data_IF_466693149408
#
_entry.id   IF_466693149408
#
_cell.length_a   1.000
_cell.length_b   1.000
_cell.length_c   1.000
_cell.angle_alpha   90.00
_cell.angle_beta   90.00
_cell.angle_gamma   90.00
#
_symmetry.space_group_name_H-M   'P 1'
#
loop_
_entity.id
_entity.type
_entity.pdbx_description
1 polymer ?
#
# COMPACT_ATOMS: atom_id res chain seq x y z
N UNK A 1 -26.73 -70.95 -4.62
CA UNK A 1 -26.46 -69.27 -3.54
C UNK A 1 -25.37 -69.26 -4.40
N UNK A 2 -25.66 -67.83 -4.75
CA UNK A 2 -25.19 -66.93 -5.36
C UNK A 2 -24.14 -65.72 -3.85
N UNK A 3 -22.71 -65.29 -4.17
CA UNK A 3 -22.67 -64.49 -3.33
C UNK A 3 -22.52 -63.03 -3.15
N UNK A 4 -23.17 -61.83 -3.16
CA UNK A 4 -23.64 -60.94 -3.05
C UNK A 4 -22.23 -60.21 -2.19
N UNK A 5 -21.67 -59.55 -3.38
CA UNK A 5 -20.36 -58.51 -3.09
C UNK A 5 -21.09 -57.17 -3.29
N UNK A 6 -21.36 -56.70 -2.41
CA UNK A 6 -21.36 -55.34 -2.28
C UNK A 6 -20.27 -54.10 -2.02
N UNK A 7 -19.83 -53.50 -2.70
CA UNK A 7 -18.63 -53.25 -2.83
C UNK A 7 -19.04 -51.46 -2.47
N UNK A 8 -18.67 -51.13 -1.13
CA UNK A 8 -19.21 -49.56 -0.33
C UNK A 8 -18.07 -48.76 -0.64
N UNK A 9 -17.89 -48.32 -1.70
CA UNK A 9 -17.20 -47.40 -1.93
C UNK A 9 -17.69 -46.12 -1.15
N UNK A 10 -17.51 -46.05 0.36
CA UNK A 10 -17.30 -44.40 0.76
C UNK A 10 -16.12 -43.41 0.47
N UNK A 11 -17.17 -42.94 -0.67
CA UNK A 11 -16.01 -41.32 -1.21
C UNK A 11 -16.51 -40.79 -0.25
N UNK A 12 -14.52 -40.86 0.48
CA UNK A 12 -14.84 -39.44 1.48
C UNK A 12 -14.26 -38.46 0.84
N UNK A 13 -15.39 -37.39 0.49
CA UNK A 13 -14.82 -36.39 0.20
C UNK A 13 -14.09 -35.51 0.97
N UNK A 14 -12.92 -35.72 0.05
CA UNK A 14 -11.65 -34.95 0.80
C UNK A 14 -11.85 -33.66 0.55
N UNK A 15 -12.61 -32.88 1.54
CA UNK A 15 -12.57 -31.13 1.58
C UNK A 15 -11.28 -30.80 1.20
N UNK A 16 -10.61 -30.44 0.15
CA UNK A 16 -9.50 -29.64 0.02
C UNK A 16 -9.79 -28.25 0.20
N UNK A 17 -9.55 -27.77 1.10
CA UNK A 17 -9.12 -26.53 1.93
C UNK A 17 -8.15 -25.79 1.21
N UNK A 18 -8.15 -24.35 0.75
CA UNK A 18 -7.49 -23.75 -0.26
C UNK A 18 -6.63 -22.42 0.43
N UNK A 19 -7.33 -22.92 2.00
CA UNK A 19 -6.40 -21.85 2.98
C UNK A 19 -5.02 -22.46 2.98
N UNK A 20 -3.96 -21.24 3.18
CA UNK A 20 -2.58 -21.41 3.45
C UNK A 20 -2.45 -22.31 5.09
N UNK A 21 -1.42 -22.55 4.97
CA UNK A 21 -1.58 -23.67 6.39
C UNK A 21 -0.59 -22.92 6.79
N UNK A 22 -0.08 -22.72 8.57
CA UNK A 22 0.69 -22.40 9.64
C UNK A 22 1.80 -22.02 8.98
N UNK A 23 2.80 -23.15 7.68
CA UNK A 23 3.97 -23.54 7.86
C UNK A 23 4.13 -22.43 6.66
N UNK A 24 3.04 -22.03 5.73
CA UNK A 24 2.85 -20.51 4.92
C UNK A 24 3.21 -19.38 5.60
N UNK A 25 2.99 -19.06 6.95
CA UNK A 25 2.79 -17.92 7.53
C UNK A 25 4.55 -17.12 7.44
N UNK A 26 4.61 -16.53 7.93
CA UNK A 26 5.87 -15.32 8.26
C UNK A 26 6.10 -15.58 9.37
N UNK A 27 7.12 -15.98 10.25
CA UNK A 27 7.73 -16.63 11.34
C UNK A 27 8.85 -15.73 11.91
N UNK A 28 8.73 -15.13 13.05
CA UNK A 28 9.88 -14.55 13.80
C UNK A 28 10.21 -14.35 15.27
N UNK A 29 11.41 -14.31 16.16
CA UNK A 29 11.19 -14.41 17.45
C UNK A 29 11.14 -12.56 17.38
N UNK A 30 11.76 -11.95 17.05
CA UNK A 30 11.59 -10.86 17.16
C UNK A 30 10.97 -9.55 16.18
N UNK A 31 10.75 -8.15 16.78
CA UNK A 31 10.24 -7.37 15.59
C UNK A 31 11.36 -7.08 14.52
N UNK A 32 11.04 -6.32 13.22
CA UNK A 32 12.38 -6.44 12.13
C UNK A 32 12.67 -5.09 12.65
N UNK A 33 14.44 -4.45 12.42
CA UNK A 33 14.95 -3.42 13.24
C UNK A 33 14.68 -2.12 11.69
N UNK A 34 14.57 -2.67 10.47
CA UNK A 34 14.15 -1.32 9.29
C UNK A 34 13.00 -1.70 8.91
N UNK A 35 11.91 -0.82 8.46
CA UNK A 35 11.17 -0.97 7.90
C UNK A 35 10.68 -1.41 6.50
N UNK A 36 11.87 -2.01 5.62
CA UNK A 36 11.85 -2.49 4.16
C UNK A 36 11.57 -4.41 4.89
N UNK A 37 11.83 -4.81 5.90
CA UNK A 37 11.68 -6.21 6.80
C UNK A 37 10.55 -5.91 7.63
N UNK A 38 9.78 -5.36 7.65
CA UNK A 38 8.45 -5.23 8.47
C UNK A 38 7.35 -6.08 8.28
N UNK A 39 6.59 -6.30 8.97
CA UNK A 39 5.15 -7.25 8.55
C UNK A 39 4.35 -6.28 7.96
N UNK A 40 4.27 -6.83 7.05
CA UNK A 40 2.76 -5.71 6.06
C UNK A 40 1.64 -6.28 6.20
N UNK A 41 0.76 -5.23 6.35
CA UNK A 41 -0.68 -5.49 6.58
C UNK A 41 -1.68 -4.66 5.77
N UNK A 42 -2.57 -4.79 4.87
CA UNK A 42 -2.95 -3.72 3.66
C UNK A 42 -4.12 -4.43 3.44
N UNK A 43 -5.85 -3.43 2.49
CA UNK A 43 -6.72 -4.10 1.44
C UNK A 43 -6.99 -3.43 0.54
N UNK A 44 -5.52 -2.69 -0.29
CA UNK A 44 -4.92 -2.13 -1.64
C UNK A 44 -5.49 -0.61 -1.03
N UNK A 45 -6.08 -0.10 -0.24
CA UNK A 45 -6.75 1.28 0.16
C UNK A 45 -6.06 1.99 1.04
N UNK A 46 -5.84 0.83 2.33
CA UNK A 46 -5.11 1.52 4.10
C UNK A 46 -4.10 0.79 3.69
N UNK A 47 -2.92 0.85 4.53
CA UNK A 47 -1.58 -0.05 4.45
C UNK A 47 -0.83 0.34 5.82
N UNK A 48 -0.68 -0.39 6.80
CA UNK A 48 0.39 -0.63 7.50
C UNK A 48 2.01 -1.47 7.61
N UNK A 49 2.90 -0.75 7.88
CA UNK A 49 3.89 -1.70 8.34
C UNK A 49 4.57 -1.92 9.83
N UNK A 50 4.59 -3.03 10.17
CA UNK A 50 4.82 -3.28 11.88
C UNK A 50 6.28 -3.59 12.47
N UNK A 51 7.01 -3.17 12.74
CA UNK A 51 8.12 -2.65 13.41
C UNK A 51 9.13 -2.25 14.29
N UNK A 52 10.35 -2.35 14.54
CA UNK A 52 10.63 -1.83 16.11
C UNK A 52 11.50 -0.71 15.40
N UNK A 53 11.40 0.83 15.59
CA UNK A 53 11.71 1.97 15.80
C UNK A 53 12.18 2.30 16.66
N UNK A 54 13.65 2.90 17.14
CA UNK A 54 14.03 2.87 18.79
C UNK A 54 13.70 2.19 19.42
N UNK A 55 13.12 2.57 20.55
CA UNK A 55 11.74 1.70 21.15
C UNK A 55 10.97 1.95 21.41
N UNK A 56 10.13 1.82 20.05
CA UNK A 56 8.85 1.54 19.77
C UNK A 56 8.49 0.29 18.83
N UNK A 57 6.99 -0.12 19.25
CA UNK A 57 6.33 -1.12 18.34
C UNK A 57 6.23 -0.11 17.25
N UNK A 58 6.15 0.14 16.33
CA UNK A 58 6.02 1.13 14.92
C UNK A 58 5.05 0.56 14.12
N UNK A 59 4.17 0.90 13.41
CA UNK A 59 3.20 1.17 12.94
C UNK A 59 3.42 2.22 11.81
N UNK A 60 3.87 2.16 10.71
CA UNK A 60 4.23 3.10 9.39
C UNK A 60 2.88 3.04 8.88
N UNK A 61 1.82 4.28 8.82
CA UNK A 61 0.45 4.38 8.01
C UNK A 61 0.61 4.78 7.05
N UNK A 62 0.14 4.38 6.09
CA UNK A 62 -0.59 4.88 4.36
C UNK A 62 -1.69 4.38 3.93
N UNK A 63 -1.81 5.41 3.05
CA UNK A 63 -3.14 5.36 2.01
C UNK A 63 -2.77 5.89 0.46
N UNK A 64 -3.51 4.33 -0.19
CA UNK A 64 -3.02 4.34 -1.87
C UNK A 64 -3.11 5.32 -2.11
N UNK A 65 -3.99 6.48 -1.84
CA UNK A 65 -4.76 8.29 -2.40
C UNK A 65 -4.47 9.28 -2.18
N UNK A 66 -3.18 9.44 -1.30
CA UNK A 66 -2.66 10.22 -0.63
C UNK A 66 -1.00 10.62 -1.67
N UNK A 67 -1.38 11.69 -1.94
CA UNK A 67 -0.60 12.13 -3.09
C UNK A 67 -0.57 13.70 -3.35
N UNK A 68 0.64 14.29 -3.31
CA UNK A 68 1.02 15.75 -4.18
C UNK A 68 0.65 15.44 -5.72
N UNK A 69 -0.24 16.26 -6.48
CA UNK A 69 -0.15 16.33 -7.43
C UNK A 69 -0.30 17.62 -8.26
N UNK A 70 0.83 18.38 -7.43
CA UNK A 70 1.03 19.77 -8.21
C UNK A 70 2.10 19.24 -9.40
N UNK A 71 1.83 20.24 -10.19
CA UNK A 71 2.27 20.04 -11.80
C UNK A 71 3.84 20.87 -12.12
N UNK A 72 4.61 19.01 -11.72
CA UNK A 72 6.35 20.02 -11.91
C UNK A 72 6.54 19.74 -13.48
N UNK A 73 5.85 18.98 -14.73
CA UNK A 73 6.12 19.19 -16.09
C UNK A 73 5.01 19.85 -16.90
N UNK A 74 6.05 20.49 -17.79
CA UNK A 74 4.87 21.44 -18.32
C UNK A 74 5.37 20.77 -19.63
N UNK A 75 4.26 19.86 -20.04
CA UNK A 75 3.85 18.79 -21.25
C UNK A 75 3.84 19.85 -22.43
N UNK A 76 2.63 20.77 -22.34
CA UNK A 76 2.30 21.69 -23.17
C UNK A 76 3.19 22.41 -24.23
N UNK A 77 4.26 22.60 -23.32
CA UNK A 77 5.27 23.51 -24.35
C UNK A 77 5.75 22.91 -25.49
N UNK A 78 6.10 21.45 -25.38
CA UNK A 78 6.44 20.84 -26.59
C UNK A 78 5.88 19.41 -27.08
N UNK A 79 6.08 18.22 -28.01
CA UNK A 79 5.73 17.26 -28.36
C UNK A 79 6.24 16.36 -29.17
N UNK A 80 5.68 15.46 -29.42
CA UNK A 80 7.08 14.20 -29.97
C UNK A 80 8.03 14.75 -31.51
N UNK A 81 7.49 15.42 -31.90
CA UNK A 81 7.79 16.16 -33.49
C UNK A 81 9.09 16.86 -33.16
N UNK A 82 8.86 18.24 -32.16
CA UNK A 82 9.74 18.54 -31.52
C UNK A 82 11.02 17.77 -31.15
N UNK A 83 10.63 16.82 -30.08
CA UNK A 83 11.93 16.10 -29.85
C UNK A 83 12.25 15.60 -31.11
N UNK A 84 11.70 14.91 -31.93
CA UNK A 84 12.08 14.52 -32.84
C UNK A 84 13.62 15.49 -33.70
N UNK A 85 12.94 16.74 -33.81
CA UNK A 85 13.69 17.70 -34.74
C UNK A 85 14.85 17.85 -33.75
N UNK A 86 14.63 17.87 -32.06
CA UNK A 86 16.39 17.61 -31.73
C UNK A 86 17.21 17.05 -31.78
N UNK A 87 16.51 15.88 -31.72
CA UNK A 87 17.44 14.48 -32.01
C UNK A 87 17.89 14.62 -33.57
N UNK A 88 17.57 15.07 -34.24
CA UNK A 88 17.65 15.73 -35.99
C UNK A 88 19.37 16.66 -35.74
N UNK A 89 18.90 17.48 -35.05
CA UNK A 89 19.85 19.18 -34.64
C UNK A 89 20.89 18.81 -34.00
N UNK A 90 21.31 17.22 -33.40
CA UNK A 90 21.78 16.95 -32.36
C UNK A 90 21.98 18.26 -30.95
N UNK A 91 21.05 18.56 -30.87
CA UNK A 91 20.42 19.44 -29.33
C UNK A 91 19.68 18.51 -28.55
N UNK A 92 20.18 17.69 -28.54
CA UNK A 92 19.04 16.47 -27.17
C UNK A 92 19.27 17.00 -25.81
N UNK A 93 20.05 17.74 -25.18
CA UNK A 93 20.07 18.97 -23.99
C UNK A 93 19.17 19.18 -23.52
N UNK A 94 18.47 19.79 -24.84
CA UNK A 94 16.64 20.82 -24.57
C UNK A 94 16.17 19.90 -24.40
N UNK A 95 16.16 18.57 -24.96
CA UNK A 95 14.58 17.63 -24.47
C UNK A 95 14.88 17.34 -22.73
N UNK A 96 16.41 16.88 -22.77
CA UNK A 96 16.46 16.25 -21.14
C UNK A 96 16.27 17.75 -20.22
N UNK A 97 16.87 18.77 -20.55
CA UNK A 97 16.60 20.49 -19.83
C UNK A 97 14.83 20.37 -19.70
N UNK A 98 13.89 20.29 -20.36
CA UNK A 98 12.25 19.99 -20.55
C UNK A 98 11.95 19.11 -20.07
N UNK A 99 12.13 18.16 -20.44
CA UNK A 99 11.60 16.46 -20.13
C UNK A 99 11.95 15.61 -18.92
N UNK A 100 13.43 15.74 -18.39
CA UNK A 100 13.62 14.85 -17.41
C UNK A 100 14.16 15.68 -16.60
N UNK A 101 14.70 16.94 -16.47
CA UNK A 101 15.04 17.57 -15.29
C UNK A 101 14.10 18.04 -14.33
N UNK A 102 12.56 18.56 -14.82
CA UNK A 102 11.84 18.69 -13.84
C UNK A 102 11.37 17.66 -12.36
N UNK A 103 11.56 16.31 -13.24
CA UNK A 103 11.10 15.03 -11.89
C UNK A 103 12.28 15.34 -11.12
N UNK A 104 13.67 15.33 -11.79
CA UNK A 104 14.34 15.17 -10.13
C UNK A 104 14.90 16.94 -9.84
N UNK A 105 14.16 17.97 -10.30
CA UNK A 105 14.43 19.36 -9.52
C UNK A 105 13.12 19.17 -8.67
N UNK A 106 11.85 18.72 -8.61
CA UNK A 106 10.98 19.09 -7.82
C UNK A 106 10.63 18.53 -6.72
N UNK A 107 9.81 18.15 -6.05
CA UNK A 107 9.78 17.05 -4.83
C UNK A 107 8.26 16.44 -4.82
N UNK A 108 7.79 16.93 -6.07
CA UNK A 108 6.17 16.81 -6.60
C UNK A 108 6.20 16.55 -7.86
N UNK A 109 4.93 15.79 -8.66
CA UNK A 109 4.40 15.25 -7.95
C UNK A 109 4.50 14.16 -7.37
N UNK A 110 4.14 13.36 -6.04
CA UNK A 110 4.93 12.23 -5.49
C UNK A 110 3.42 11.86 -4.86
N UNK A 111 3.69 10.26 -4.21
CA UNK A 111 2.59 10.23 -3.35
C UNK A 111 3.25 9.84 -1.75
N UNK A 112 2.30 10.27 -0.62
CA UNK A 112 2.65 10.56 0.31
C UNK A 112 2.40 9.46 1.56
N UNK A 113 3.50 9.70 2.68
CA UNK A 113 3.24 8.60 3.40
C UNK A 113 2.09 9.49 4.48
N UNK A 114 1.41 8.63 5.62
CA UNK A 114 0.43 9.67 6.04
C UNK A 114 1.12 10.16 7.85
N UNK A 115 1.63 9.00 8.27
CA UNK A 115 1.89 9.14 9.88
C UNK A 115 2.09 7.72 9.85
N UNK A 116 2.78 7.60 11.86
CA UNK A 116 2.90 6.94 12.50
C UNK A 116 2.01 6.18 13.70
N UNK A 117 1.65 5.57 13.84
CA UNK A 117 1.33 5.04 15.32
C UNK A 117 2.23 4.01 16.17
N UNK A 118 2.26 4.25 17.34
CA UNK A 118 3.32 3.76 18.17
C UNK A 118 2.64 3.04 19.37
N UNK A 119 3.48 1.85 19.74
CA UNK A 119 3.39 1.39 21.65
C UNK A 119 4.87 1.86 21.94
N UNK A 120 4.91 2.37 22.79
CA UNK A 120 5.75 2.05 23.91
C UNK A 120 6.34 0.72 24.01
N UNK A 121 7.97 0.02 23.47
CA UNK A 121 8.15 -1.09 23.75
C UNK A 121 8.86 -1.50 24.69
N UNK A 122 9.15 -0.12 25.67
CA UNK A 122 9.45 -0.72 27.10
C UNK A 122 8.50 -1.54 27.98
N UNK A 123 7.61 -0.85 27.70
CA UNK A 123 6.51 -1.07 28.29
C UNK A 123 5.56 -2.38 28.16
N UNK A 124 5.60 -3.18 27.16
CA UNK A 124 5.19 -4.56 26.85
C UNK A 124 6.19 -5.50 26.85
N UNK A 125 7.94 -5.29 26.94
CA UNK A 125 8.70 -6.23 27.22
C UNK A 125 9.41 -6.60 25.85
N UNK A 126 10.01 -7.75 26.03
CA UNK A 126 10.17 -8.82 25.14
C UNK A 126 9.33 -9.69 24.71
N UNK A 127 9.59 -9.64 23.13
CA UNK A 127 8.70 -10.09 21.83
C UNK A 127 9.45 -11.50 21.81
N UNK A 128 8.47 -12.84 21.96
CA UNK A 128 9.07 -14.32 21.74
C UNK A 128 8.80 -14.64 20.42
N UNK A 129 7.18 -13.80 19.84
CA UNK A 129 6.73 -14.55 18.58
C UNK A 129 6.35 -13.23 18.23
N UNK A 130 6.57 -13.13 16.62
CA UNK A 130 6.13 -11.62 15.46
C UNK A 130 5.56 -12.52 14.30
N UNK A 131 4.23 -13.27 14.20
CA UNK A 131 3.62 -14.29 12.92
C UNK A 131 2.93 -13.05 12.21
N UNK A 132 2.70 -13.14 10.79
CA UNK A 132 2.19 -12.79 10.16
C UNK A 132 0.95 -13.85 9.74
N UNK A 133 -0.14 -13.70 10.19
CA UNK A 133 -0.73 -14.71 9.80
C UNK A 133 -1.68 -14.93 8.31
N UNK A 134 -1.48 -15.75 7.71
CA UNK A 134 -1.55 -15.83 5.76
C UNK A 134 -3.10 -15.47 5.69
N UNK A 135 -3.66 -17.13 6.65
CA UNK A 135 -5.16 -17.20 6.83
C UNK A 135 -6.06 -16.33 7.17
N UNK A 136 -5.49 -15.45 8.00
CA UNK A 136 -6.39 -14.36 8.71
C UNK A 136 -6.19 -12.76 8.77
N UNK A 137 -4.93 -12.83 7.67
CA UNK A 137 -4.60 -11.51 7.19
C UNK A 137 -4.39 -10.78 8.74
N UNK A 138 -3.71 -11.14 9.84
CA UNK A 138 -3.61 -10.45 11.17
C UNK A 138 -1.98 -10.70 11.27
N UNK A 139 -1.39 -9.52 12.04
CA UNK A 139 0.12 -9.77 12.78
C UNK A 139 -0.59 -10.51 14.09
N UNK A 140 0.38 -11.31 14.85
CA UNK A 140 0.21 -11.34 16.12
C UNK A 140 1.55 -11.52 16.35
N UNK A 141 1.64 -10.39 17.89
CA UNK A 141 3.01 -10.21 18.53
C UNK A 141 2.68 -10.63 19.87
N UNK A 142 3.57 -11.96 20.01
CA UNK A 142 3.75 -12.58 21.42
C UNK A 142 4.44 -11.89 22.88
N UNK A 143 4.66 -11.28 23.64
CA UNK A 143 5.40 -11.15 24.78
C UNK A 143 6.36 -11.80 25.85
N UNK A 144 6.90 -12.10 26.59
CA UNK A 144 7.32 -12.91 27.63
C UNK A 144 6.45 -12.94 28.55
N UNK A 145 5.72 -12.15 29.05
CA UNK A 145 5.10 -12.12 30.06
C UNK A 145 3.84 -12.81 29.58
N UNK A 146 3.00 -13.14 28.39
CA UNK A 146 2.04 -13.73 28.19
C UNK A 146 0.81 -12.76 27.70
N UNK A 147 1.55 -11.71 27.43
CA UNK A 147 0.56 -10.21 26.88
C UNK A 147 0.83 -10.96 24.89
N UNK A 148 -0.77 -10.33 24.44
CA UNK A 148 -0.71 -10.56 22.81
C UNK A 148 -0.90 -9.50 22.34
N UNK A 149 -0.20 -8.76 21.31
CA UNK A 149 -0.94 -7.67 20.39
C UNK A 149 -1.60 -8.28 18.90
N UNK A 150 -2.48 -8.31 18.24
CA UNK A 150 -2.87 -8.81 17.41
C UNK A 150 -4.02 -7.36 16.71
N UNK A 151 -3.10 -7.16 15.30
CA UNK A 151 -3.22 -6.36 14.24
C UNK A 151 -3.86 -7.12 13.19
N UNK A 152 -5.09 -6.29 12.25
CA UNK A 152 -5.01 -6.06 10.81
C UNK A 152 -5.99 -5.26 10.82
N UNK A 153 -5.77 -5.18 9.22
CA UNK A 153 -6.57 -4.15 8.49
C UNK A 153 -7.81 -5.26 7.75
N UNK A 154 -8.96 -3.97 7.94
CA UNK A 154 -10.24 -4.63 7.47
C UNK A 154 -10.51 -4.56 6.06
N UNK A 155 -10.50 -5.82 5.33
CA UNK A 155 -10.44 -6.53 4.14
C UNK A 155 -11.48 -5.51 3.08
N UNK A 156 -12.75 -4.94 3.89
CA UNK A 156 -13.51 -3.50 3.07
C UNK A 156 -13.25 -2.33 3.36
N UNK A 157 -13.20 -2.05 4.22
CA UNK A 157 -13.06 -0.32 5.26
C UNK A 157 -11.67 -0.08 5.19
N UNK A 158 -11.37 1.21 5.24
CA UNK A 158 -10.08 1.94 4.95
C UNK A 158 -9.93 1.91 6.55
N UNK A 159 -10.31 0.60 7.07
CA UNK A 159 -9.98 0.82 9.10
C UNK A 159 -8.68 0.23 9.31
N UNK A 160 -7.88 -0.25 10.09
CA UNK A 160 -6.82 -0.74 10.55
C UNK A 160 -7.42 -1.04 12.20
N UNK A 161 -7.15 -2.28 12.87
CA UNK A 161 -7.48 -2.70 14.14
C UNK A 161 -6.41 -3.43 14.88
N UNK A 162 -6.54 -3.03 16.22
CA UNK A 162 -5.52 -3.96 16.81
C UNK A 162 -6.26 -4.02 18.58
N UNK A 163 -5.56 -5.31 18.98
CA UNK A 163 -6.43 -5.98 20.16
C UNK A 163 -4.88 -6.14 21.30
N UNK A 164 -5.20 -6.12 22.21
CA UNK A 164 -3.99 -6.37 22.88
C UNK A 164 -4.89 -6.89 24.23
N UNK A 165 -4.00 -8.25 24.25
CA UNK A 165 -4.92 -9.08 25.71
C UNK A 165 -3.42 -9.30 26.74
N UNK A 166 -4.18 -9.61 28.07
CA UNK A 166 -2.99 -9.64 28.71
C UNK A 166 -2.98 -8.74 30.50
N UNK A 167 -1.90 -9.04 31.26
CA UNK A 167 -2.14 -7.94 32.43
C UNK A 167 -1.70 -6.19 32.25
N UNK A 168 -2.17 -5.62 32.96
CA UNK A 168 -2.20 -3.99 32.81
C UNK A 168 -2.24 -3.34 31.08
N UNK A 169 -3.19 -3.73 30.79
CA UNK A 169 -3.55 -3.21 29.28
C UNK A 169 -3.96 -1.28 29.06
N UNK A 170 -3.93 -1.20 30.44
CA UNK A 170 -4.38 0.46 30.16
C UNK A 170 -2.79 0.95 30.13
N UNK A 171 -1.54 0.29 31.00
CA UNK A 171 -0.19 0.94 30.17
C UNK A 171 -0.09 1.32 29.19
N UNK A 172 -0.35 0.27 28.23
CA UNK A 172 -0.25 0.29 26.68
C UNK A 172 -0.55 0.97 25.25
N UNK A 173 -1.18 2.02 26.07
CA UNK A 173 -1.62 3.35 25.48
C UNK A 173 -1.04 3.46 23.97
N UNK A 174 -1.31 3.47 22.41
CA UNK A 174 -1.36 3.71 21.42
C UNK A 174 -1.01 5.78 21.62
N UNK A 175 0.00 5.95 20.36
CA UNK A 175 -0.11 7.31 20.55
C UNK A 175 0.16 7.58 18.67
N UNK A 176 -0.18 8.61 18.26
CA UNK A 176 0.13 8.97 16.76
C UNK A 176 1.69 10.14 16.61
N UNK A 177 2.23 9.61 15.85
CA UNK A 177 3.05 10.42 15.59
C UNK A 177 3.44 11.08 13.95
N UNK A 178 3.20 12.44 13.45
CA UNK A 178 3.10 12.77 12.41
C UNK A 178 4.55 13.24 11.69
N UNK A 179 4.81 12.15 10.54
CA UNK A 179 6.36 12.80 9.53
C UNK A 179 6.35 14.38 9.90
N UNK A 180 7.45 14.32 10.01
CA UNK A 180 8.38 15.64 9.87
C UNK A 180 8.40 16.09 8.35
N UNK A 181 7.69 17.41 8.55
CA UNK A 181 7.76 18.53 7.04
C UNK A 181 8.31 19.32 7.29
N UNK A 182 8.35 19.92 8.68
CA UNK A 182 9.51 21.08 9.10
C UNK A 182 10.80 20.71 9.39
N UNK A 183 12.13 20.52 8.87
CA UNK A 183 13.37 20.56 8.87
C UNK A 183 14.23 21.63 8.77
N UNK A 184 15.20 22.13 9.79
CA UNK A 184 16.07 23.14 9.70
C UNK A 184 17.54 22.79 8.93
N UNK A 185 17.60 21.32 8.59
CA UNK A 185 18.72 20.89 8.04
C UNK A 185 18.65 20.29 7.44
N UNK A 186 19.87 20.90 6.10
CA UNK A 186 20.14 20.71 4.62
C UNK A 186 20.61 19.05 4.73
N UNK A 187 19.57 17.84 4.53
CA UNK A 187 20.08 16.59 4.36
C UNK A 187 20.50 16.14 2.88
N UNK A 188 19.76 17.40 2.25
CA UNK A 188 19.78 16.62 0.49
C UNK A 188 20.63 17.05 -0.20
N UNK A 189 21.44 17.61 -0.08
CA UNK A 189 23.09 17.98 -0.97
C UNK A 189 23.51 16.98 -1.96
N UNK A 190 23.35 15.76 -1.50
CA UNK A 190 23.85 14.51 -2.93
C UNK A 190 22.61 13.35 -3.20
N UNK A 191 21.49 14.12 -2.67
CA UNK A 191 20.21 12.37 -2.63
C UNK A 191 19.39 12.79 -4.31
N UNK A 192 19.76 11.84 -5.07
CA UNK A 192 18.82 11.47 -5.71
C UNK A 192 17.34 11.37 -5.87
N UNK A 193 16.60 11.11 -6.84
CA UNK A 193 15.04 10.82 -6.51
C UNK A 193 14.81 9.19 -6.24
N UNK A 194 15.90 8.28 -6.81
CA UNK A 194 15.72 7.21 -6.38
C UNK A 194 16.02 6.52 -4.79
N UNK A 195 16.90 7.72 -4.13
CA UNK A 195 17.32 7.58 -2.73
C UNK A 195 16.65 7.87 -2.17
N UNK A 196 14.85 8.62 -2.23
CA UNK A 196 14.47 9.35 -1.56
C UNK A 196 14.72 10.86 -0.66
N UNK A 197 14.55 11.67 -0.94
CA UNK A 197 14.85 13.11 -0.95
C UNK A 197 13.58 13.28 0.40
N UNK A 198 14.39 14.29 1.33
CA UNK A 198 13.67 14.47 2.45
C UNK A 198 11.93 15.30 2.38
N UNK A 199 11.53 15.29 2.87
CA UNK A 199 9.63 15.38 3.07
C UNK A 199 9.62 16.64 2.92
N UNK A 200 10.03 17.39 3.99
CA UNK A 200 10.55 19.05 4.03
C UNK A 200 10.46 19.64 2.87
N UNK A 201 10.94 19.02 1.42
CA UNK A 201 11.09 20.00 0.62
C UNK A 201 10.10 20.29 -0.26
N UNK A 202 8.60 19.31 -0.19
CA UNK A 202 7.62 19.72 -0.60
C UNK A 202 6.86 21.00 0.39
N UNK A 203 7.56 21.58 1.10
CA UNK A 203 7.39 23.36 1.93
C UNK A 203 5.81 23.46 2.85
N UNK A 204 5.29 21.68 3.46
CA UNK A 204 4.36 21.37 4.06
C UNK A 204 4.48 22.38 5.63
N UNK A 205 3.56 22.83 6.18
CA UNK A 205 3.02 23.07 7.26
C UNK A 205 3.48 22.05 8.08
N UNK A 206 3.88 21.70 9.33
CA UNK A 206 4.02 20.60 10.41
C UNK A 206 2.14 20.61 10.61
N UNK A 207 1.79 19.21 10.38
CA UNK A 207 0.42 18.91 11.12
C UNK A 207 0.37 18.77 12.72
N UNK A 208 -1.24 19.04 12.81
CA UNK A 208 -1.25 19.38 14.40
C UNK A 208 -1.66 18.01 15.14
N UNK A 209 -1.52 17.65 16.37
CA UNK A 209 -2.47 16.89 16.63
C UNK A 209 -3.59 17.17 18.00
N UNK A 210 -4.61 16.49 17.93
CA UNK A 210 -5.53 16.66 18.87
C UNK A 210 -5.47 15.79 19.47
N UNK A 211 -5.32 15.48 21.05
CA UNK A 211 -5.25 14.37 21.81
C UNK A 211 -6.11 14.46 22.81
N UNK A 212 -6.99 13.16 23.09
CA UNK A 212 -8.15 13.14 24.49
C UNK A 212 -7.88 11.75 25.26
N UNK A 213 -8.39 11.50 26.14
CA UNK A 213 -8.01 10.13 26.79
C UNK A 213 -7.82 9.19 26.07
N UNK A 214 -8.84 9.34 25.03
CA UNK A 214 -9.38 7.64 24.46
C UNK A 214 -9.24 7.71 22.55
N UNK A 215 -8.98 9.02 22.33
CA UNK A 215 -8.60 9.07 20.91
C UNK A 215 -7.45 9.78 20.60
N UNK A 216 -7.25 10.24 19.23
CA UNK A 216 -5.75 11.25 18.52
C UNK A 216 -6.26 11.90 17.61
N UNK A 217 -6.11 12.72 16.71
CA UNK A 217 -6.72 13.59 15.43
C UNK A 217 -5.64 13.63 14.88
N UNK A 218 -4.57 13.61 14.31
CA UNK A 218 -3.65 14.37 13.16
C UNK A 218 -4.63 15.15 12.16
N UNK A 219 -4.28 16.28 12.01
CA UNK A 219 -4.35 17.05 10.41
C UNK A 219 -3.04 17.76 10.01
N UNK A 220 -3.23 17.49 8.72
CA UNK A 220 -2.30 17.49 8.23
C UNK A 220 -2.75 18.43 6.72
N UNK A 221 -1.96 19.74 6.53
CA UNK A 221 -2.32 20.52 5.24
C UNK A 221 -1.28 20.11 4.57
N UNK A 222 -1.49 19.82 2.92
CA UNK A 222 -0.59 19.46 2.17
C UNK A 222 -0.77 20.55 0.97
N UNK A 223 -0.92 20.45 -0.09
CA UNK A 223 -0.67 21.69 -1.25
C UNK A 223 -2.40 22.35 -1.75
N UNK A 224 -2.30 23.50 -2.34
CA UNK A 224 -3.93 23.74 -2.71
C UNK A 224 -4.64 24.10 -1.83
N UNK A 225 -4.70 23.69 -0.43
CA UNK A 225 -5.93 23.75 0.32
C UNK A 225 -6.14 22.00 0.78
N UNK A 226 -5.10 21.11 -0.24
CA UNK A 226 -5.53 19.79 0.38
C UNK A 226 -5.62 19.63 1.75
N UNK A 227 -6.01 18.34 2.13
CA UNK A 227 -5.02 17.61 3.23
C UNK A 227 -5.81 16.13 3.68
N UNK A 228 -5.33 16.12 5.38
CA UNK A 228 -5.32 14.48 5.26
C UNK A 228 -5.78 14.32 6.77
N UNK A 229 -6.70 13.50 7.16
CA UNK A 229 -6.14 13.25 8.91
C UNK A 229 -6.11 11.88 9.24
N UNK A 230 -5.78 11.69 10.05
CA UNK A 230 -5.40 10.74 10.73
C UNK A 230 -6.24 10.37 12.11
N UNK A 231 -6.75 9.35 11.98
CA UNK A 231 -7.60 9.04 13.63
C UNK A 231 -7.16 8.28 14.29
N UNK A 232 -6.38 7.83 15.54
CA UNK A 232 -6.55 6.83 16.08
C UNK A 232 -7.06 6.68 17.42
N UNK A 233 -8.16 5.53 17.79
CA UNK A 233 -8.89 5.73 19.09
C UNK A 233 -8.61 4.16 19.84
N UNK A 234 -9.17 3.93 20.67
CA UNK A 234 -8.69 3.05 21.93
C UNK A 234 -9.87 2.97 22.57
N UNK A 235 -9.82 1.45 23.11
CA UNK A 235 -11.38 1.82 24.20
C UNK A 235 -10.70 0.38 25.16
N UNK A 236 -10.71 0.37 26.42
CA UNK A 236 -10.59 -0.91 27.53
C UNK A 236 -11.90 -1.17 27.34
N UNK A 237 -11.95 -2.72 26.99
CA UNK A 237 -13.11 -3.04 27.15
C UNK A 237 -13.06 -4.14 28.90
N UNK A 238 -12.15 -4.55 29.59
CA UNK A 238 -11.89 -5.16 30.51
C UNK A 238 -10.32 -4.89 31.29
N UNK A 239 -10.22 -5.42 32.63
CA UNK A 239 -8.62 -4.88 32.87
C UNK A 239 -7.80 -5.84 31.92
N UNK A 240 -8.12 -6.70 31.08
CA UNK A 240 -7.18 -7.75 30.44
C UNK A 240 -7.37 -7.60 29.11
N UNK A 241 -8.10 -6.55 28.46
CA UNK A 241 -8.74 -6.25 27.32
C UNK A 241 -8.58 -4.70 26.60
N UNK A 242 -7.67 -4.08 26.13
CA UNK A 242 -8.11 -2.98 25.10
C UNK A 242 -8.44 -3.31 23.91
N UNK A 243 -8.74 -2.15 22.97
CA UNK A 243 -9.39 -2.55 21.31
C UNK A 243 -8.76 -1.01 21.25
N UNK A 244 -8.31 -1.08 19.74
CA UNK A 244 -8.36 -0.14 19.27
C UNK A 244 -8.89 0.09 17.47
N UNK A 245 -8.32 1.02 17.06
CA UNK A 245 -8.75 1.09 15.11
C UNK A 245 -8.00 2.37 15.35
N UNK A 246 -7.20 2.72 13.76
CA UNK A 246 -6.70 3.87 13.08
C UNK A 246 -7.86 3.70 11.69
N UNK A 247 -7.90 5.08 11.02
CA UNK A 247 -8.27 5.14 10.24
C UNK A 247 -7.49 6.88 9.06
N UNK A 248 -7.07 6.96 8.07
CA UNK A 248 -6.52 7.91 7.30
C UNK A 248 -8.07 8.62 6.44
N UNK A 249 -7.96 9.58 6.56
CA UNK A 249 -9.06 10.04 5.49
C UNK A 249 -8.67 11.30 4.36
N UNK A 250 -8.87 11.29 3.03
CA UNK A 250 -7.94 12.09 2.29
C UNK A 250 -9.44 13.15 2.09
N UNK A 251 -8.77 14.91 1.98
CA UNK A 251 -9.81 16.18 1.77
C UNK A 251 -11.64 15.66 2.32
N UNK A 252 -11.26 15.35 3.59
CA UNK A 252 -12.34 15.04 4.43
C UNK A 252 -12.35 14.80 5.94
N UNK A 253 -12.76 15.90 6.81
CA UNK A 253 -12.92 15.64 8.14
C UNK A 253 -13.56 14.51 8.66
N UNK A 254 -12.28 13.62 9.64
CA UNK A 254 -12.68 12.97 10.67
C UNK A 254 -13.63 12.85 11.44
N UNK A 255 -14.70 12.06 11.96
CA UNK A 255 -15.14 11.88 12.70
C UNK A 255 -14.62 10.71 13.56
N UNK A 256 -14.09 11.14 14.97
CA UNK A 256 -13.98 9.54 15.39
C UNK A 256 -15.31 8.93 16.03
N UNK A 257 -15.60 7.65 15.24
CA UNK A 257 -16.44 7.12 15.74
C UNK A 257 -16.25 6.07 16.80
N UNK A 258 -17.80 5.47 17.44
CA UNK A 258 -17.46 5.27 19.01
C UNK A 258 -16.95 3.44 18.84
N UNK A 259 -16.23 3.23 19.50
CA UNK A 259 -15.76 1.85 19.41
C UNK A 259 -16.26 0.82 20.36
N UNK A 260 -16.52 -0.45 20.46
CA UNK A 260 -17.47 -1.29 21.47
C UNK A 260 -16.94 -2.45 20.50
N UNK A 261 -16.94 -3.59 21.59
CA UNK A 261 -16.45 -5.31 21.61
C UNK A 261 -17.39 -5.56 20.21
N UNK A 262 -18.78 -5.39 20.58
CA UNK A 262 -19.28 -5.91 19.78
C UNK A 262 -18.78 -5.78 18.42
N UNK A 263 -19.00 -3.63 17.98
CA UNK A 263 -18.53 -3.59 16.62
C UNK A 263 -17.34 -4.06 16.55
N UNK A 264 -16.50 -4.32 16.93
CA UNK A 264 -15.13 -4.94 16.90
C UNK A 264 -15.06 -5.84 16.43
N UNK A 265 -16.27 -6.85 16.89
CA UNK A 265 -16.44 -8.33 16.75
C UNK A 265 -16.77 -8.68 15.00
N UNK A 266 -17.75 -7.88 14.57
CA UNK A 266 -18.28 -7.75 13.96
C UNK A 266 -17.47 -7.16 12.72
N UNK A 267 -16.70 -6.43 12.31
CA UNK A 267 -15.72 -6.20 11.20
C UNK A 267 -14.18 -6.91 11.35
N UNK A 268 -14.25 -7.66 12.37
CA UNK A 268 -13.46 -8.55 12.64
C UNK A 268 -13.83 -10.16 11.73
N UNK A 269 -14.88 -10.52 12.19
CA UNK A 269 -15.71 -11.46 11.50
C UNK A 269 -15.86 -10.73 10.09
N UNK A 270 -16.24 -9.65 9.44
CA UNK A 270 -16.39 -9.27 7.88
C UNK A 270 -15.00 -9.67 7.29
N UNK A 271 -13.94 -8.95 8.01
CA UNK A 271 -12.17 -9.01 7.57
C UNK A 271 -12.12 -10.58 7.41
N UNK A 272 -12.52 -11.52 8.45
CA UNK A 272 -12.07 -12.75 8.39
C UNK A 272 -12.76 -13.65 6.94
N UNK A 273 -14.11 -12.81 6.78
CA UNK A 273 -14.88 -14.02 5.41
C UNK A 273 -14.49 -13.63 4.19
N UNK A 274 -14.06 -12.51 4.24
CA UNK A 274 -13.39 -11.72 2.94
C UNK A 274 -12.14 -12.85 2.70
N UNK A 275 -10.98 -12.91 3.59
CA UNK A 275 -10.01 -13.69 3.64
C UNK A 275 -9.94 -14.86 3.07
N UNK A 276 -11.29 -15.85 3.85
CA UNK A 276 -11.20 -16.64 3.62
C UNK A 276 -12.10 -16.98 2.23
N UNK A 277 -12.78 -15.85 1.53
CA UNK A 277 -13.07 -15.92 -0.01
C UNK A 277 -11.97 -15.63 -0.80
N UNK A 278 -11.24 -14.94 -0.54
CA UNK A 278 -10.17 -15.12 -1.18
C UNK A 278 -9.27 -16.30 -1.29
N UNK A 279 -8.63 -16.68 -0.02
CA UNK A 279 -8.03 -17.67 -0.23
C UNK A 279 -9.08 -19.48 -0.70
N UNK A 280 -10.39 -19.29 -0.83
CA UNK A 280 -10.77 -20.63 -1.46
C UNK A 280 -10.97 -20.23 -2.82
N UNK A 281 -10.32 -19.49 -4.16
CA UNK A 281 -10.29 -19.48 -5.05
C UNK A 281 -9.31 -20.30 -5.56
N UNK A 282 -8.36 -20.13 -5.02
CA UNK A 282 -6.73 -21.77 -5.72
C UNK A 282 -6.31 -21.69 -4.51
N UNK A 283 -5.44 -22.76 -4.66
CA UNK A 283 -4.29 -23.39 -4.13
C UNK A 283 -3.40 -24.48 -4.54
N UNK A 284 -1.99 -24.34 -4.18
CA UNK A 284 -1.14 -25.05 -5.03
C UNK A 284 -0.46 -25.87 -3.71
N UNK A 285 0.27 -26.91 -4.26
CA UNK A 285 1.06 -27.53 -3.44
C UNK A 285 2.03 -28.44 -4.67
N UNK A 286 3.31 -28.18 -3.64
CA UNK A 286 4.45 -28.34 -5.00
C UNK A 286 5.84 -29.06 -3.84
N UNK A 287 6.74 -29.73 -4.07
CA UNK A 287 7.99 -30.38 -3.34
C UNK A 287 8.39 -29.35 -2.46
N UNK A 288 9.00 -28.36 -2.59
CA UNK A 288 10.10 -27.22 -2.32
C UNK A 288 8.81 -26.20 -1.76
N UNK A 289 8.62 -26.28 -0.17
CA UNK A 289 8.05 -25.87 0.38
C UNK A 289 8.70 -24.21 0.66
N UNK A 290 9.71 -24.10 0.37
CA UNK A 290 10.04 -22.51 0.61
C UNK A 290 9.55 -21.45 -0.39
N UNK A 291 9.49 -22.01 -1.85
CA UNK A 291 8.81 -22.09 -2.86
C UNK A 291 7.32 -21.81 -3.07
N UNK A 292 7.03 -22.92 -2.42
CA UNK A 292 5.17 -23.10 -1.87
C UNK A 292 4.83 -21.89 -0.99
N UNK A 293 5.77 -21.69 0.23
CA UNK A 293 5.64 -20.37 1.14
C UNK A 293 6.00 -19.20 0.31
N UNK A 294 6.58 -19.06 -0.60
CA UNK A 294 7.42 -17.62 -1.12
C UNK A 294 5.47 -17.39 -2.55
N UNK A 295 4.91 -18.22 -2.70
CA UNK A 295 4.10 -18.03 -3.63
C UNK A 295 2.77 -17.74 -2.34
N UNK A 296 2.09 -18.20 -1.44
CA UNK A 296 1.44 -18.13 -0.66
C UNK A 296 1.58 -16.40 -0.11
N UNK A 297 3.16 -15.90 0.11
CA UNK A 297 3.47 -14.74 0.49
C UNK A 297 2.86 -13.63 -0.67
N UNK A 298 2.76 -13.73 -1.99
CA UNK A 298 2.93 -13.29 -3.24
C UNK A 298 1.14 -12.83 -3.04
N UNK A 299 0.96 -14.00 -3.35
CA UNK A 299 -0.61 -13.86 -3.25
C UNK A 299 -1.29 -13.08 -2.37
N UNK A 300 -0.57 -13.08 -0.74
CA UNK A 300 -1.07 -12.80 0.57
C UNK A 300 -0.59 -10.64 0.09
N UNK A 301 -0.26 -10.67 -0.77
CA UNK A 301 0.29 -9.33 -1.00
C UNK A 301 -0.42 -8.94 -1.55
N UNK A 302 -0.42 -9.58 -3.00
CA UNK A 302 -1.68 -9.33 -3.97
C UNK A 302 -2.65 -9.05 -3.40
N UNK A 303 -3.15 -10.10 -2.77
CA UNK A 303 -4.55 -9.59 -1.65
C UNK A 303 -4.08 -8.02 -0.64
N UNK A 304 -3.39 -7.98 -0.18
CA UNK A 304 -3.29 -6.55 0.86
C UNK A 304 -3.18 -5.43 0.01
N UNK A 305 -2.95 -5.72 -1.31
CA UNK A 305 -2.36 -4.29 -1.98
C UNK A 305 -3.94 -4.02 -3.35
N UNK A 306 -4.35 -5.21 -3.96
CA UNK A 306 -5.31 -4.80 -5.12
C UNK A 306 -6.57 -5.16 -4.62
N UNK A 307 -7.52 -4.17 -4.77
CA UNK A 307 -8.70 -4.70 -4.00
C UNK A 307 -9.82 -4.33 -5.59
N UNK A 308 -11.38 -4.61 -5.74
CA UNK A 308 -12.09 -4.05 -6.60
C UNK A 308 -12.25 -2.15 -5.89
N UNK A 309 -12.42 -1.67 -6.29
CA UNK A 309 -12.36 0.22 -5.89
C UNK A 309 -11.44 1.11 -4.93
N UNK A 310 -10.66 -0.13 -5.13
CA UNK A 310 -8.74 0.59 -4.71
C UNK A 310 -8.13 1.12 -5.78
N UNK A 311 -7.10 2.00 -5.40
CA UNK A 311 -6.56 3.00 -6.61
C UNK A 311 -5.31 1.09 -6.89
N UNK A 312 -5.12 1.81 -8.36
CA UNK A 312 -4.05 0.94 -8.98
C UNK A 312 -2.82 0.69 -8.09
N UNK A 313 -1.84 -0.74 -7.90
CA UNK A 313 -0.55 -0.56 -6.94
C UNK A 313 0.57 0.21 -7.84
N UNK A 314 0.68 0.97 -7.13
CA UNK A 314 1.90 2.37 -7.32
C UNK A 314 3.52 1.23 -7.44
N UNK A 315 4.48 1.98 -7.62
CA UNK A 315 5.51 1.94 -6.81
C UNK A 315 5.92 0.99 -5.95
N UNK A 316 5.09 1.46 -4.34
CA UNK A 316 5.27 0.76 -3.31
C UNK A 316 3.59 0.54 -2.93
N UNK A 317 2.71 0.88 -3.71
CA UNK A 317 1.31 -0.01 -3.36
C UNK A 317 0.87 1.02 -1.95
N UNK A 318 0.28 0.41 -0.89
CA UNK A 318 0.19 1.02 0.26
C UNK A 318 0.99 0.92 1.44
N UNK A 319 2.08 0.67 1.45
CA UNK A 319 3.39 0.42 2.17
C UNK A 319 4.66 1.43 1.84
N UNK A 320 4.20 2.78 1.46
CA UNK A 320 5.35 3.89 1.60
C UNK A 320 6.63 3.84 2.34
N UNK A 321 8.03 3.89 1.88
CA UNK A 321 9.08 4.04 2.79
C UNK A 321 8.85 4.49 3.70
N UNK A 322 9.58 4.39 5.15
CA UNK A 322 9.33 5.07 6.31
C UNK A 322 10.54 5.18 6.68
N UNK A 323 11.58 6.22 5.91
CA UNK A 323 13.19 6.84 5.98
C UNK A 323 12.61 7.98 6.21
N UNK A 324 11.58 8.86 6.42
CA UNK A 324 12.16 9.99 6.84
C UNK A 324 11.98 10.77 5.18
N UNK A 325 11.79 10.34 3.87
CA UNK A 325 12.31 10.63 2.70
C UNK A 325 10.62 10.49 2.13
N UNK A 326 11.21 11.09 0.61
CA UNK A 326 10.32 10.84 -0.35
C UNK A 326 10.05 9.67 -0.33
N UNK A 327 9.41 9.22 -1.20
CA UNK A 327 9.35 7.56 -1.58
C UNK A 327 10.19 7.29 -3.09
N UNK A 328 11.22 6.32 -3.05
CA UNK A 328 11.93 6.10 -4.07
C UNK A 328 11.00 6.24 -5.64
N UNK A 329 11.10 6.89 -6.33
CA UNK A 329 11.16 7.14 -8.13
C UNK A 329 9.34 7.81 -7.68
N UNK A 330 9.17 8.92 -6.38
CA UNK A 330 8.13 9.46 -6.33
C UNK A 330 6.90 8.61 -5.82
N UNK A 331 7.28 7.00 -5.40
CA UNK A 331 6.25 6.59 -5.41
C UNK A 331 4.55 6.54 -6.34
N UNK A 332 5.44 6.50 -7.81
CA UNK A 332 4.94 6.77 -8.59
C UNK A 332 3.82 6.10 -9.29
N UNK A 333 3.34 5.53 -10.73
CA UNK A 333 3.20 4.59 -11.52
C UNK A 333 3.48 4.30 -12.94
N UNK A 334 4.68 3.02 -12.93
CA UNK A 334 5.54 3.03 -13.64
C UNK A 334 4.94 1.97 -14.61
N UNK A 335 4.41 2.60 -15.97
CA UNK A 335 3.76 1.64 -16.73
C UNK A 335 4.72 1.26 -18.20
N UNK A 336 5.84 0.83 -17.56
CA UNK A 336 7.10 0.23 -18.48
C UNK A 336 7.52 -1.05 -17.97
N UNK A 337 7.26 -1.45 -17.03
CA UNK A 337 6.88 -2.89 -16.59
C UNK A 337 6.64 -3.22 -15.21
N UNK A 338 6.56 -1.70 -14.11
CA UNK A 338 6.17 -2.12 -12.81
C UNK A 338 4.83 -2.53 -12.56
N UNK A 339 3.92 -1.69 -12.74
CA UNK A 339 2.70 -1.45 -12.73
C UNK A 339 2.13 -3.07 -13.20
N UNK A 340 2.34 -3.23 -14.26
CA UNK A 340 1.99 -4.47 -15.25
C UNK A 340 2.50 -5.74 -14.46
N UNK A 341 3.92 -5.80 -13.93
CA UNK A 341 4.29 -6.95 -13.16
C UNK A 341 3.51 -7.55 -12.30
N UNK A 342 2.60 -6.42 -11.62
CA UNK A 342 2.06 -6.22 -10.18
C UNK A 342 1.24 -6.93 -10.25
N UNK A 343 0.42 -6.92 -11.25
CA UNK A 343 -1.17 -7.56 -11.52
C UNK A 343 -0.65 -9.00 -12.39
N UNK A 344 0.40 -9.71 -13.07
CA UNK A 344 0.37 -10.28 -13.54
C UNK A 344 0.08 -11.97 -12.60
N UNK A 345 -0.01 -12.14 -11.61
CA UNK A 345 -0.12 -13.29 -10.70
C UNK A 345 -1.44 -13.29 -10.02
N UNK A 346 -2.43 -12.09 -10.58
CA UNK A 346 -3.88 -12.11 -10.64
C UNK A 346 -4.53 -12.91 -11.43
N UNK A 347 -4.19 -13.00 -12.75
CA UNK A 347 -4.59 -13.87 -13.91
C UNK A 347 -4.82 -15.41 -13.56
N UNK A 348 -3.33 -15.60 -13.83
CA UNK A 348 -3.14 -17.02 -13.66
C UNK A 348 -3.83 -17.61 -12.20
N UNK A 349 -3.86 -16.71 -11.24
CA UNK A 349 -4.20 -16.87 -9.53
C UNK A 349 -5.87 -17.05 -9.41
N UNK A 350 -6.31 -17.09 -10.03
CA UNK A 350 -7.60 -16.97 -9.59
C UNK A 350 -7.95 -15.55 -9.22
N UNK A 351 -7.38 -14.21 -9.31
CA UNK A 351 -7.53 -12.97 -8.96
C UNK A 351 -7.82 -12.23 -9.88
N UNK A 352 -9.26 -12.46 -10.65
CA UNK A 352 -9.77 -11.22 -11.67
C UNK A 352 -10.25 -10.00 -11.33
N UNK A 353 -11.12 -10.34 -9.61
CA UNK A 353 -11.54 -9.38 -8.94
C UNK A 353 -10.08 -7.90 -8.32
N UNK A 354 -9.21 -8.69 -8.25
CA UNK A 354 -7.81 -8.11 -7.61
C UNK A 354 -7.09 -7.15 -8.78
N UNK A 355 -6.96 -7.63 -10.11
CA UNK A 355 -6.96 -7.46 -11.67
C UNK A 355 -8.01 -6.23 -11.63
N UNK A 356 -8.87 -6.28 -11.61
CA UNK A 356 -9.78 -5.37 -11.89
C UNK A 356 -9.44 -4.10 -11.68
N UNK A 357 -8.34 -3.83 -10.59
CA UNK A 357 -8.13 -2.51 -9.99
C UNK A 357 -7.69 -1.66 -10.66
N UNK A 358 -6.91 -2.16 -11.52
CA UNK A 358 -6.00 -1.83 -12.77
C UNK A 358 -6.96 -1.59 -14.15
N UNK A 359 -7.63 -2.14 -13.81
CA UNK A 359 -8.26 -1.81 -15.35
C UNK A 359 -9.55 -0.71 -15.05
N UNK A 360 -9.70 -0.66 -13.89
CA UNK A 360 -10.40 0.11 -13.34
C UNK A 360 -10.39 1.71 -13.48
N UNK A 361 -8.53 1.21 -13.22
CA UNK A 361 -8.21 2.73 -13.35
C UNK A 361 -7.40 3.31 -14.25
N UNK A 362 -7.18 2.22 -15.59
CA UNK A 362 -7.21 3.07 -16.53
C UNK A 362 -8.00 3.59 -17.29
N UNK A 363 -9.31 2.84 -17.25
CA UNK A 363 -10.85 3.70 -17.39
C UNK A 363 -10.92 4.88 -17.02
N UNK A 364 -10.64 5.52 -15.42
CA UNK A 364 -10.63 6.25 -14.75
C UNK A 364 -9.95 7.78 -15.15
N UNK A 365 -8.43 7.56 -15.64
CA UNK A 365 -7.44 8.18 -16.64
C UNK A 365 -7.70 8.47 -17.89
N UNK A 366 -8.58 7.72 -18.46
CA UNK A 366 -8.35 7.29 -20.22
C UNK A 366 -8.73 8.68 -21.00
N UNK A 367 -10.01 9.91 -20.13
CA UNK A 367 -9.54 11.19 -20.65
C UNK A 367 -8.54 12.12 -20.92
N UNK A 368 -8.10 11.86 -20.02
CA UNK A 368 -6.58 13.00 -20.06
C UNK A 368 -5.52 12.17 -21.05
N UNK A 369 -5.78 10.41 -20.62
CA UNK A 369 -4.73 10.11 -21.42
C UNK A 369 -5.29 10.74 -23.13
N UNK A 370 -6.47 10.50 -23.56
CA UNK A 370 -6.72 10.42 -24.95
C UNK A 370 -6.03 12.37 -25.34
N UNK A 371 -6.26 13.33 -24.20
CA UNK A 371 -5.62 14.37 -24.18
C UNK A 371 -4.13 14.52 -24.31
N UNK A 372 -3.63 13.68 -23.42
CA UNK A 372 -1.98 13.32 -23.55
C UNK A 372 -1.51 13.36 -25.15
N UNK A 373 -2.78 12.18 -25.52
CA UNK A 373 -1.78 11.48 -26.64
C UNK A 373 -2.06 12.36 -28.11
N UNK A 374 -3.38 13.46 -28.06
CA UNK A 374 -3.45 14.15 -28.85
C UNK A 374 -2.59 15.57 -28.74
N UNK A 375 -1.85 15.85 -27.97
CA UNK A 375 -1.05 16.86 -27.51
C UNK A 375 0.01 16.38 -27.90
N UNK A 376 0.69 15.44 -27.72
CA UNK A 376 2.05 15.08 -27.49
C UNK A 376 2.72 14.36 -28.70
N UNK A 377 1.43 13.30 -28.90
CA UNK A 377 1.35 12.38 -30.27
C UNK A 377 1.48 13.31 -31.41
N UNK A 378 0.34 14.56 -31.14
CA UNK A 378 -0.34 15.08 -32.61
C UNK A 378 -1.57 14.25 -33.43
N UNK A 379 -1.73 13.00 -32.33
CA UNK A 379 -2.97 11.69 -33.09
C UNK A 379 -4.29 11.90 -32.14
N UNK A 380 -4.93 11.24 -33.18
CA UNK A 380 -6.34 10.93 -32.13
C UNK A 380 -5.42 9.45 -31.89
N UNK A 381 -6.62 8.57 -31.03
CA UNK A 381 -6.47 7.51 -30.33
C UNK A 381 -5.95 7.55 -29.02
N UNK A 382 -5.25 6.46 -28.31
CA UNK A 382 -5.09 6.19 -26.73
C UNK A 382 -3.96 5.70 -26.57
N UNK A 383 -3.16 6.30 -26.11
CA UNK A 383 -1.90 6.24 -24.91
C UNK A 383 -1.95 6.53 -23.41
N UNK A 384 -0.98 5.90 -23.44
CA UNK A 384 -0.40 6.23 -21.76
C UNK A 384 0.34 6.32 -21.49
N UNK A 385 1.12 7.45 -20.41
CA UNK A 385 2.21 8.20 -20.29
C UNK A 385 3.14 6.96 -18.99
N UNK A 386 4.08 6.43 -19.26
CA UNK A 386 5.24 5.45 -18.85
C UNK A 386 4.92 6.02 -17.09
N UNK A 387 5.06 7.38 -17.25
CA UNK A 387 5.44 7.84 -15.60
C UNK A 387 4.28 8.67 -15.09
N UNK A 388 3.26 8.40 -14.21
CA UNK A 388 2.14 9.21 -14.36
C UNK A 388 1.48 9.35 -12.81
N UNK A 389 1.09 10.34 -12.50
CA UNK A 389 0.03 10.79 -10.91
C UNK A 389 -0.87 9.02 -11.04
N UNK A 390 -1.67 9.44 -9.69
CA UNK A 390 -2.74 9.07 -9.22
C UNK A 390 -4.02 9.18 -10.21
N UNK A 391 -3.83 10.47 -10.90
CA UNK A 391 -5.10 11.10 -11.64
C UNK A 391 -4.78 11.43 -13.13
N UNK A 392 -3.61 10.77 -13.38
CA UNK A 392 -3.22 10.33 -14.93
C UNK A 392 -2.55 11.32 -15.57
N UNK A 393 -1.30 12.41 -14.26
CA UNK A 393 -0.95 13.48 -15.57
C UNK A 393 0.84 12.69 -15.74
N UNK A 394 1.06 13.28 -16.81
CA UNK A 394 2.56 12.75 -17.26
C UNK A 394 3.69 13.35 -16.34
N UNK A 395 4.18 12.64 -15.53
CA UNK A 395 5.28 13.52 -14.64
C UNK A 395 6.75 13.49 -15.65
N UNK A 396 7.16 13.56 -16.72
CA UNK A 396 8.33 13.12 -17.51
C UNK A 396 9.28 12.27 -16.66
N UNK A 397 10.59 12.91 -16.61
CA UNK A 397 12.02 11.82 -15.81
C UNK A 397 12.06 11.14 -17.55
N UNK A 398 13.23 11.11 -17.90
CA UNK A 398 13.65 10.37 -19.14
C UNK A 398 12.46 10.17 -20.01
N UNK A 399 12.53 11.04 -20.50
CA UNK A 399 11.48 10.71 -21.81
C UNK A 399 10.99 9.67 -22.64
N UNK A 400 11.92 8.81 -22.87
CA UNK A 400 12.46 8.29 -24.20
C UNK A 400 11.64 7.12 -23.29
N UNK A 401 11.31 6.42 -22.27
CA UNK A 401 10.48 5.04 -21.72
C UNK A 401 9.01 6.58 -21.38
N UNK A 402 9.05 7.31 -20.34
CA UNK A 402 8.12 8.26 -19.27
C UNK A 402 7.16 8.46 -20.35
N UNK A 403 7.55 9.10 -21.71
CA UNK A 403 6.43 9.45 -22.90
C UNK A 403 6.41 8.68 -23.94
N UNK A 404 6.97 7.18 -23.73
CA UNK A 404 6.77 6.33 -25.15
C UNK A 404 5.38 5.98 -25.83
N UNK A 405 5.97 5.75 -27.15
CA UNK A 405 4.53 5.77 -27.76
C UNK A 405 3.63 3.77 -27.43
N UNK A 406 4.80 3.37 -26.94
CA UNK A 406 4.40 1.77 -27.00
C UNK A 406 3.68 1.38 -25.42
N UNK A 407 3.60 2.14 -24.36
CA UNK A 407 3.12 1.95 -23.18
C UNK A 407 1.40 1.43 -23.59
N UNK A 408 0.48 2.35 -23.84
CA UNK A 408 -0.67 2.25 -24.79
C UNK A 408 -1.22 0.29 -25.26
N UNK A 409 0.19 0.45 -26.15
CA UNK A 409 -0.22 -1.35 -26.63
C UNK A 409 0.09 -2.57 -24.68
N UNK A 410 0.48 -2.38 -24.22
CA UNK A 410 0.92 -3.02 -22.63
C UNK A 410 0.03 -2.95 -21.92
N UNK A 411 -0.61 -1.70 -21.82
CA UNK A 411 -1.92 -1.42 -20.80
C UNK A 411 -3.10 -2.44 -21.62
N UNK A 412 -3.22 -1.73 -22.61
CA UNK A 412 -4.11 -3.10 -23.36
C UNK A 412 -4.22 -4.45 -23.34
N UNK A 413 -3.22 -5.00 -23.01
CA UNK A 413 -2.89 -6.40 -22.61
C UNK A 413 -3.66 -6.89 -21.29
N UNK A 414 -3.74 -5.87 -20.30
CA UNK A 414 -4.52 -6.06 -19.24
C UNK A 414 -5.90 -6.16 -18.91
N UNK A 415 -6.66 -5.63 -20.28
CA UNK A 415 -8.13 -5.34 -20.88
C UNK A 415 -8.36 -7.30 -21.07
N UNK A 416 -7.69 -7.56 -22.27
CA UNK A 416 -7.55 -8.59 -23.04
C UNK A 416 -7.77 -10.04 -22.06
N UNK A 417 -6.61 -9.76 -20.82
CA UNK A 417 -6.13 -10.53 -20.08
C UNK A 417 -7.76 -10.63 -18.77
N UNK A 418 -8.43 -9.27 -18.97
CA UNK A 418 -9.54 -9.50 -17.67
C UNK A 418 -11.38 -9.81 -18.06
N UNK A 419 -11.00 -9.94 -19.71
CA UNK A 419 -12.61 -10.49 -20.61
C UNK A 419 -12.90 -12.04 -19.95
#
# INVERSE_FOLDING_TARGET
MKYLYLILCCSFTLFSFGQPTPDNNLHFDQLASRWDEAIPLGNGQLGALIWKKDNTIRFSLDRADLWDERKAFAIENHNFNWVQQQIKNNSYGSVQQWGDAPYDRSPYPTKLPAASLFFDFAKFGTVVSNVLDLEQATNILRFKDGRILKTFIHAYKPFGYFEITGNNVSDLLPQLIPHQYENNTNKDENKSVVEGQDLARLGYKQGNIIRTSNYEVLHQNTYDDHFFEVVLRWEKISAKKLIGYWTIVNDQKATPSALSLKKYTEEKASHLHWWSNYWSKSSITIPDKNLEKQYYLDMYKLGAVAREGAPAITLQAVWTADNGGLPPWKGDFHNDLNTQLSYWPAYSGNRLAEAKSYTDWLWKIRKKNKNFTKQYFGVDGLNVPGVLTLNGDPMGGWIQYSLSPTIGAWAAQHFYWQL
#
